data_IF_645290202285
#
_entry.id   IF_645290202285
#
_cell.length_a   1.000
_cell.length_b   1.000
_cell.length_c   1.000
_cell.angle_alpha   90.00
_cell.angle_beta   90.00
_cell.angle_gamma   90.00
#
_symmetry.space_group_name_H-M   'P 1'
#
loop_
_entity.id
_entity.type
_entity.pdbx_description
1 polymer ?
#
# COMPACT_ATOMS: atom_id res chain seq x y z
N UNK A 1 15.09 0.23 -40.40
CA UNK A 1 15.34 -0.76 -38.92
C UNK A 1 13.59 -0.74 -38.48
N UNK A 2 13.08 -1.81 -38.24
CA UNK A 2 11.85 -1.83 -37.53
C UNK A 2 11.95 -1.64 -36.23
N UNK A 3 11.37 -0.87 -35.38
CA UNK A 3 11.64 -0.64 -34.36
C UNK A 3 11.00 -2.05 -33.31
N UNK A 4 11.76 -2.12 -32.29
CA UNK A 4 11.88 -3.51 -31.41
C UNK A 4 10.41 -3.62 -31.22
N UNK A 5 9.52 -4.86 -31.15
CA UNK A 5 8.18 -5.10 -30.96
C UNK A 5 7.83 -4.81 -28.85
N UNK A 6 7.20 -4.22 -28.91
CA UNK A 6 7.32 -3.68 -27.79
C UNK A 6 6.12 -5.16 -27.51
N UNK A 7 6.77 -5.65 -26.73
CA UNK A 7 6.20 -7.22 -25.77
C UNK A 7 4.97 -6.58 -25.19
N UNK A 8 4.08 -7.94 -25.79
CA UNK A 8 2.97 -7.53 -25.56
C UNK A 8 2.58 -7.14 -23.98
N UNK A 9 1.72 -6.18 -23.71
CA UNK A 9 1.62 -5.56 -22.47
C UNK A 9 1.13 -6.41 -21.88
N UNK A 10 1.68 -6.97 -20.52
CA UNK A 10 0.82 -8.62 -19.51
C UNK A 10 -0.64 -8.20 -19.58
N UNK A 11 -1.49 -9.15 -19.78
CA UNK A 11 -2.66 -9.04 -19.41
C UNK A 11 -3.03 -8.99 -17.38
N UNK A 12 -3.53 -7.95 -16.95
CA UNK A 12 -3.96 -7.87 -15.47
C UNK A 12 -4.85 -8.83 -15.14
N UNK A 13 -4.94 -9.71 -14.50
CA UNK A 13 -5.75 -10.28 -13.81
C UNK A 13 -6.78 -9.81 -12.74
N UNK A 14 -7.94 -10.91 -13.37
CA UNK A 14 -9.22 -10.23 -12.42
C UNK A 14 -9.32 -9.65 -11.13
N UNK A 15 -9.89 -9.27 -10.22
CA UNK A 15 -9.72 -9.00 -9.20
C UNK A 15 -9.55 -9.62 -7.92
N UNK A 16 -10.24 -11.06 -7.89
CA UNK A 16 -10.27 -12.07 -7.08
C UNK A 16 -8.41 -12.53 -7.91
N UNK A 17 -8.27 -13.04 -8.65
CA UNK A 17 -7.04 -13.59 -9.05
C UNK A 17 -5.76 -12.29 -8.42
N UNK A 18 -5.91 -11.29 -8.48
CA UNK A 18 -4.76 -9.87 -8.26
C UNK A 18 -5.00 -10.15 -6.93
N UNK A 19 -6.18 -10.65 -5.54
CA UNK A 19 -6.07 -10.06 -4.23
C UNK A 19 -5.14 -11.23 -3.65
N UNK A 20 -5.28 -12.69 -4.67
CA UNK A 20 -4.61 -13.82 -4.43
C UNK A 20 -3.10 -13.38 -4.53
N UNK A 21 -2.54 -12.94 -5.70
CA UNK A 21 -1.35 -12.60 -5.96
C UNK A 21 -0.96 -11.85 -5.06
N UNK A 22 -1.61 -10.58 -4.70
CA UNK A 22 -0.88 -9.86 -3.77
C UNK A 22 -0.85 -10.54 -2.52
N UNK A 23 -1.51 -11.41 -1.97
CA UNK A 23 -1.40 -12.23 -0.57
C UNK A 23 -0.32 -12.81 -0.44
N UNK A 24 -0.18 -14.01 -1.90
CA UNK A 24 1.35 -14.08 -2.49
C UNK A 24 2.56 -13.39 -1.97
N UNK A 25 2.37 -12.65 -2.70
CA UNK A 25 3.43 -11.94 -2.79
C UNK A 25 4.15 -11.12 -1.41
N UNK A 26 2.88 -11.21 -0.55
CA UNK A 26 2.92 -10.53 1.10
C UNK A 26 3.56 -11.66 1.87
N UNK A 27 2.66 -12.53 1.15
CA UNK A 27 3.44 -13.96 2.31
C UNK A 27 4.66 -14.29 2.29
N UNK A 28 5.33 -13.93 0.96
CA UNK A 28 6.78 -14.45 0.92
C UNK A 28 8.10 -13.65 1.55
N UNK A 29 7.65 -12.41 1.23
CA UNK A 29 8.29 -11.33 1.46
C UNK A 29 7.88 -10.99 3.03
N UNK A 30 6.99 -10.82 4.24
CA UNK A 30 6.28 -11.21 5.35
C UNK A 30 6.50 -12.26 6.04
N UNK A 31 7.13 -12.87 6.21
CA UNK A 31 6.96 -15.02 6.29
C UNK A 31 6.37 -14.91 7.87
N UNK A 32 6.67 -13.74 9.17
CA UNK A 32 5.84 -13.31 10.22
C UNK A 32 4.35 -13.39 10.29
N UNK A 33 3.76 -12.88 9.32
CA UNK A 33 2.85 -12.45 8.76
C UNK A 33 2.21 -13.11 8.28
N UNK A 34 2.34 -14.83 8.02
CA UNK A 34 1.79 -15.02 6.55
C UNK A 34 0.44 -15.73 7.15
N UNK A 35 0.30 -16.21 8.42
CA UNK A 35 -0.72 -16.72 9.16
C UNK A 35 -2.13 -15.44 9.32
N UNK A 36 -1.78 -14.38 9.12
CA UNK A 36 -2.72 -13.11 9.01
C UNK A 36 -2.82 -12.72 7.60
N UNK A 37 -2.01 -13.21 7.00
CA UNK A 37 -2.04 -12.73 5.65
C UNK A 37 -3.23 -13.42 5.06
N UNK A 38 -2.76 -14.71 5.06
CA UNK A 38 -3.86 -15.76 4.74
C UNK A 38 -5.46 -15.82 5.08
N UNK A 39 -5.22 -15.14 6.42
CA UNK A 39 -6.59 -14.74 7.19
C UNK A 39 -7.30 -13.62 6.28
N UNK A 40 -6.49 -12.66 6.15
CA UNK A 40 -7.30 -11.29 5.45
C UNK A 40 -7.58 -11.43 4.09
N UNK A 41 -6.72 -12.60 3.26
CA UNK A 41 -7.07 -13.33 1.90
C UNK A 41 -8.20 -13.67 1.89
N UNK A 42 -8.46 -14.67 3.02
CA UNK A 42 -9.75 -15.85 3.28
C UNK A 42 -11.40 -15.06 3.64
N UNK A 43 -10.80 -14.10 4.77
CA UNK A 43 -12.06 -13.57 5.72
C UNK A 43 -12.35 -12.30 5.17
N UNK A 44 -11.95 -11.54 4.52
CA UNK A 44 -11.86 -10.43 3.91
C UNK A 44 -13.27 -10.18 2.74
N UNK A 45 -14.14 -9.44 2.91
CA UNK A 45 -14.88 -9.45 1.64
C UNK A 45 -14.23 -8.39 1.12
N UNK A 46 -14.96 -8.79 -0.41
CA UNK A 46 -13.90 -7.91 -1.45
C UNK A 46 -15.29 -7.40 -2.48
N UNK A 47 -15.07 -6.41 -2.95
CA UNK A 47 -15.90 -6.05 -4.24
C UNK A 47 -15.38 -4.91 -4.97
N UNK A 48 -14.55 -6.01 -6.26
CA UNK A 48 -13.61 -5.23 -7.45
C UNK A 48 -14.22 -4.72 -8.27
N UNK A 49 -15.46 -4.56 -8.43
CA UNK A 49 -16.67 -3.65 -9.34
C UNK A 49 -17.76 -3.39 -9.03
N UNK A 50 -17.46 -2.33 -7.80
CA UNK A 50 -18.48 -1.43 -7.06
C UNK A 50 -19.01 -0.54 -8.17
N UNK A 51 -20.55 -0.09 -7.63
CA UNK A 51 -21.24 0.72 -8.94
C UNK A 51 -19.76 2.13 -8.89
N UNK A 52 -19.80 2.61 -9.48
CA UNK A 52 -18.43 3.59 -9.40
C UNK A 52 -19.23 5.22 -9.51
N UNK A 53 -20.58 5.56 -9.48
CA UNK A 53 -21.33 6.26 -9.39
C UNK A 53 -21.49 6.53 -7.42
N UNK A 54 -21.66 5.40 -6.66
CA UNK A 54 -21.61 5.24 -5.71
C UNK A 54 -20.23 5.36 -4.79
N UNK A 55 -19.20 4.71 -5.55
CA UNK A 55 -17.87 4.74 -4.80
C UNK A 55 -17.07 4.47 -6.14
N UNK A 56 -16.54 5.63 -6.61
CA UNK A 56 -15.62 6.15 -7.18
C UNK A 56 -14.56 5.94 -6.92
N UNK A 57 -13.81 5.44 -5.76
CA UNK A 57 -12.45 5.16 -5.03
C UNK A 57 -12.32 4.38 -4.24
N UNK A 58 -11.68 3.50 -4.30
CA UNK A 58 -10.66 2.71 -3.17
C UNK A 58 -11.01 2.56 -2.03
N UNK A 59 -11.58 1.95 -1.59
CA UNK A 59 -11.70 1.89 0.54
C UNK A 59 -11.69 0.93 0.87
N UNK A 60 -11.26 0.61 2.04
CA UNK A 60 -11.27 -0.40 2.92
C UNK A 60 -11.86 0.27 4.74
N UNK A 61 -12.77 -0.52 5.17
CA UNK A 61 -13.60 -0.46 6.19
C UNK A 61 -13.66 -1.58 6.96
N UNK A 62 -13.83 -1.54 8.69
CA UNK A 62 -13.81 -2.35 9.63
C UNK A 62 -15.19 -2.12 9.26
N UNK A 63 -15.77 -3.52 9.46
CA UNK A 63 -18.17 -3.65 9.32
C UNK A 63 -17.79 -3.94 11.03
N UNK A 64 -18.25 -2.89 11.66
CA UNK A 64 -18.27 -3.53 13.46
C UNK A 64 -19.39 -4.30 13.80
N UNK A 65 -20.77 -4.66 12.74
CA UNK A 65 -22.13 -5.45 13.11
C UNK A 65 -21.17 -6.65 12.86
N UNK A 66 -20.27 -7.25 11.76
CA UNK A 66 -20.25 -8.59 11.45
C UNK A 66 -18.62 -8.76 11.95
N UNK A 67 -17.51 -8.13 12.45
CA UNK A 67 -16.49 -7.95 12.25
C UNK A 67 -15.37 -8.47 11.47
N UNK A 68 -15.83 -8.30 10.15
CA UNK A 68 -15.03 -7.91 8.89
C UNK A 68 -14.70 -7.14 8.39
N UNK A 69 -13.27 -7.36 7.42
CA UNK A 69 -12.40 -6.23 7.25
C UNK A 69 -13.66 -6.16 5.50
N UNK A 70 -13.93 -5.10 4.76
CA UNK A 70 -15.07 -4.69 4.03
C UNK A 70 -13.57 -3.79 3.10
N UNK A 71 -13.44 -4.29 1.56
CA UNK A 71 -12.71 -3.80 0.73
C UNK A 71 -13.74 -3.78 -0.61
N UNK A 72 -13.37 -2.35 -1.10
CA UNK A 72 -14.29 -1.82 -2.40
C UNK A 72 -13.00 -1.41 -3.18
N UNK A 73 -12.46 -1.72 -4.52
CA UNK A 73 -11.71 -1.47 -5.75
C UNK A 73 -12.59 -1.52 -6.80
N UNK A 74 -12.78 -0.23 -7.30
CA UNK A 74 -13.20 -0.09 -8.46
C UNK A 74 -12.24 -0.22 -9.71
N UNK A 75 -11.86 -1.68 -10.47
CA UNK A 75 -11.17 -1.85 -11.49
C UNK A 75 -11.03 -1.30 -12.19
N UNK A 76 -10.37 -1.27 -13.37
CA UNK A 76 -9.69 -0.72 -14.43
C UNK A 76 -9.53 -1.49 -16.00
N UNK A 77 -8.69 -2.46 -15.36
CA UNK A 77 -7.96 -3.51 -16.23
C UNK A 77 -6.59 -3.14 -16.33
N UNK A 78 -6.59 -2.22 -15.70
CA UNK A 78 -4.72 -1.35 -15.96
C UNK A 78 -3.91 -1.84 -14.61
N UNK A 79 -2.63 -1.91 -15.02
CA UNK A 79 -1.47 -1.80 -13.81
C UNK A 79 -1.46 -1.17 -12.65
N UNK A 80 -2.57 0.10 -12.45
CA UNK A 80 -2.56 1.10 -11.84
C UNK A 80 -3.72 -0.05 -10.68
N UNK A 81 -4.17 -0.80 -11.35
CA UNK A 81 -5.09 -1.81 -10.16
C UNK A 81 -4.18 -2.10 -9.34
N UNK A 82 -3.34 -3.32 -9.59
CA UNK A 82 -2.02 -3.55 -9.03
C UNK A 82 -1.62 -3.31 -7.86
N UNK A 83 -1.70 -1.84 -7.77
CA UNK A 83 -1.02 -0.91 -6.58
C UNK A 83 -2.26 -0.98 -5.94
N UNK A 84 -3.35 -0.64 -6.43
CA UNK A 84 -4.21 0.05 -5.59
C UNK A 84 -4.92 -1.00 -4.40
N UNK A 85 -4.87 -2.63 -5.15
CA UNK A 85 -5.58 -3.66 -4.55
C UNK A 85 -4.22 -4.01 -3.60
N UNK A 86 -2.96 -4.02 -3.91
CA UNK A 86 -2.13 -3.70 -2.63
C UNK A 86 -2.29 -2.67 -1.52
N UNK A 87 -2.27 -2.06 -1.86
CA UNK A 87 -2.74 -0.97 -1.01
C UNK A 87 -3.75 -1.31 0.09
N UNK A 88 -4.80 -1.49 -0.21
CA UNK A 88 -6.23 -1.13 0.55
C UNK A 88 -6.20 -3.23 1.14
N UNK A 89 -4.80 -4.03 0.57
CA UNK A 89 -5.09 -5.38 1.15
C UNK A 89 -3.56 -5.11 2.33
N UNK A 90 -3.58 -4.16 2.25
CA UNK A 90 -2.33 -3.57 3.75
C UNK A 90 -3.07 -2.65 4.64
N UNK A 91 -4.04 -1.99 4.18
CA UNK A 91 -5.28 -1.33 5.16
C UNK A 91 -6.21 -3.01 5.84
N UNK A 92 -6.34 -3.89 4.78
CA UNK A 92 -7.15 -5.05 5.45
C UNK A 92 -6.51 -5.59 6.24
N UNK A 93 -5.02 -5.71 6.76
CA UNK A 93 -3.80 -6.77 7.02
C UNK A 93 -3.72 -6.09 8.32
N UNK A 94 -3.45 -5.00 8.24
CA UNK A 94 -3.41 -4.04 9.67
C UNK A 94 -5.03 -4.26 10.44
N UNK A 95 -6.17 -3.63 9.84
CA UNK A 95 -7.24 -4.02 10.43
C UNK A 95 -7.74 -6.26 10.64
N UNK A 96 -6.90 -6.36 10.48
CA UNK A 96 -7.19 -8.09 10.48
C UNK A 96 -6.11 -8.06 11.89
N UNK A 97 -4.73 -7.72 12.08
CA UNK A 97 -4.03 -8.07 13.11
C UNK A 97 -4.32 -7.06 14.32
N UNK A 98 -4.70 -5.84 14.06
CA UNK A 98 -5.13 -5.02 15.24
C UNK A 98 -6.62 -4.74 15.56
N UNK A 99 -7.30 -4.94 15.07
CA UNK A 99 -9.03 -4.95 15.19
C UNK A 99 -9.59 -3.54 15.75
N UNK A 100 -8.91 -3.50 17.20
CA UNK A 100 -9.47 -2.79 18.29
C UNK A 100 -7.97 -1.57 18.80
N UNK A 101 -7.30 -1.50 17.98
CA UNK A 101 -5.95 -0.39 18.57
C UNK A 101 -7.05 0.95 17.18
N UNK A 102 -6.17 2.10 18.10
CA UNK A 102 -6.40 3.21 17.02
C UNK A 102 -5.13 3.78 16.54
N UNK A 103 -5.21 3.54 15.41
CA UNK A 103 -4.15 3.80 14.39
C UNK A 103 -4.10 4.95 13.70
N UNK A 104 -2.69 5.61 13.62
CA UNK A 104 -2.91 7.17 13.56
C UNK A 104 -2.83 6.96 12.11
N UNK A 105 -3.80 8.04 11.32
CA UNK A 105 -4.00 7.99 9.77
C UNK A 105 -2.34 7.71 9.10
N UNK A 106 -1.47 8.43 9.19
CA UNK A 106 0.05 8.17 9.07
C UNK A 106 0.54 6.72 8.87
N UNK A 107 0.63 5.92 9.96
CA UNK A 107 0.51 4.94 10.20
C UNK A 107 -0.49 3.93 9.29
N UNK A 108 -0.86 3.75 9.49
CA UNK A 108 -2.24 3.36 8.25
C UNK A 108 -1.91 3.66 6.89
N UNK A 109 -1.82 4.64 6.32
CA UNK A 109 -0.75 4.75 4.97
C UNK A 109 0.59 4.16 4.86
N UNK A 110 1.08 3.96 5.74
CA UNK A 110 2.41 3.45 5.69
C UNK A 110 2.26 2.17 5.58
N UNK A 111 1.67 1.21 6.39
CA UNK A 111 1.15 0.77 5.86
C UNK A 111 0.21 -0.30 4.39
N UNK A 112 0.04 0.39 3.83
CA UNK A 112 -0.68 0.54 2.65
C UNK A 112 0.44 1.00 1.39
N UNK A 113 1.37 1.49 1.28
CA UNK A 113 2.60 1.99 0.58
C UNK A 113 3.55 1.05 1.19
N UNK A 114 3.58 0.19 2.19
CA UNK A 114 4.62 -0.75 2.27
C UNK A 114 4.24 -2.14 1.70
N UNK A 115 2.61 -2.54 1.52
CA UNK A 115 2.67 -3.15 0.77
C UNK A 115 2.38 -3.24 -0.75
N UNK A 116 1.87 -1.89 -1.20
CA UNK A 116 2.88 -1.13 -2.90
C UNK A 116 4.11 -1.63 -3.10
N UNK A 117 5.05 -1.35 -2.52
CA UNK A 117 6.29 -1.07 -2.75
C UNK A 117 6.73 -3.20 -2.47
N UNK A 118 6.23 -3.62 -1.38
CA UNK A 118 6.71 -5.15 -1.38
C UNK A 118 6.41 -6.01 -2.56
N UNK A 119 5.10 -5.40 -3.28
CA UNK A 119 4.44 -6.29 -4.23
C UNK A 119 5.19 -5.93 -5.05
N UNK A 120 5.50 -4.45 -5.77
CA UNK A 120 5.99 -4.06 -6.56
C UNK A 120 7.87 -4.83 -6.70
N UNK A 121 8.25 -4.91 -5.91
CA UNK A 121 9.32 -5.53 -6.10
C UNK A 121 9.34 -7.00 -6.12
N UNK A 122 8.34 -7.86 -5.28
CA UNK A 122 8.09 -9.25 -5.35
C UNK A 122 7.72 -9.98 -7.13
N UNK A 123 6.93 -8.54 -7.76
CA UNK A 123 6.45 -9.25 -8.98
C UNK A 123 7.86 -9.33 -9.94
N UNK A 124 8.60 -8.60 -9.53
CA UNK A 124 10.38 -8.89 -10.62
C UNK A 124 10.75 -9.95 -10.59
N UNK A 125 10.33 -10.60 -9.44
CA UNK A 125 10.49 -11.73 -9.11
C UNK A 125 9.89 -12.75 -10.01
N UNK A 126 8.62 -12.60 -10.19
CA UNK A 126 7.25 -13.30 -9.92
C UNK A 126 6.92 -13.42 -11.71
N UNK A 127 7.04 -12.23 -12.04
CA UNK A 127 6.10 -11.76 -13.71
C UNK A 127 6.52 -10.78 -13.94
N UNK A 128 7.60 -11.01 -14.48
CA UNK A 128 8.52 -10.07 -15.43
C UNK A 128 7.97 -9.10 -16.50
N UNK A 129 7.00 -9.66 -17.06
CA UNK A 129 5.68 -9.12 -17.80
C UNK A 129 5.20 -8.22 -17.06
N UNK A 130 4.54 -8.52 -16.17
CA UNK A 130 3.65 -7.38 -15.94
C UNK A 130 4.35 -6.16 -14.48
N UNK A 131 6.01 -7.00 -14.07
CA UNK A 131 6.38 -5.87 -13.47
C UNK A 131 7.01 -5.04 -13.89
N UNK A 132 7.29 -4.35 -14.91
CA UNK A 132 7.46 -3.23 -16.06
C UNK A 132 6.53 -2.31 -15.79
N UNK A 133 5.56 -2.43 -16.06
CA UNK A 133 4.32 -1.54 -16.05
C UNK A 133 4.31 -1.18 -14.77
N UNK A 134 3.92 -2.15 -13.73
CA UNK A 134 3.37 -2.04 -12.29
C UNK A 134 4.21 -1.14 -11.85
N UNK A 135 6.07 -1.23 -12.14
CA UNK A 135 6.88 -0.32 -11.39
C UNK A 135 6.96 0.98 -12.19
N UNK A 136 6.19 1.31 -13.17
CA UNK A 136 6.39 2.52 -14.22
C UNK A 136 5.06 3.50 -12.80
N UNK A 137 4.02 2.36 -12.45
CA UNK A 137 3.25 3.01 -12.27
C UNK A 137 3.54 3.71 -10.56
N UNK A 138 4.28 2.95 -9.82
CA UNK A 138 4.50 2.95 -8.71
C UNK A 138 5.60 3.86 -8.30
N UNK A 139 6.17 4.62 -9.35
CA UNK A 139 7.25 5.25 -9.61
C UNK A 139 6.75 6.71 -9.76
N UNK A 140 5.93 6.80 -10.61
CA UNK A 140 4.83 7.67 -11.09
C UNK A 140 3.88 8.20 -9.76
N UNK A 141 3.60 7.36 -8.88
CA UNK A 141 2.51 7.61 -7.57
C UNK A 141 3.34 8.29 -6.71
N UNK A 142 4.81 7.73 -6.21
CA UNK A 142 5.80 7.67 -5.71
C UNK A 142 6.35 9.46 -5.42
N UNK A 143 6.22 9.93 -7.08
CA UNK A 143 6.77 10.85 -7.46
C UNK A 143 5.67 12.35 -7.09
N UNK A 144 4.60 11.57 -7.26
CA UNK A 144 3.48 12.46 -6.90
C UNK A 144 2.72 12.99 -5.59
N UNK A 145 3.66 11.90 -4.97
CA UNK A 145 3.02 12.32 -3.11
C UNK A 145 4.58 12.19 -2.81
N UNK A 146 5.43 12.16 -3.04
CA UNK A 146 6.70 13.19 -2.66
C UNK A 146 7.28 14.53 -3.16
N UNK A 147 6.30 14.51 -4.62
CA UNK A 147 6.60 15.79 -4.98
C UNK A 147 5.74 16.94 -4.68
N UNK A 148 4.60 17.25 -5.59
CA UNK A 148 3.36 17.73 -5.19
C UNK A 148 2.66 17.68 -4.29
N UNK A 149 2.24 16.79 -3.94
CA UNK A 149 1.43 16.51 -2.45
C UNK A 149 2.03 16.84 -1.27
N UNK A 150 3.82 16.68 -1.03
CA UNK A 150 4.74 16.78 -0.08
C UNK A 150 4.79 18.46 -0.19
N UNK A 151 4.60 19.35 -1.31
CA UNK A 151 4.89 20.45 -1.28
C UNK A 151 3.58 21.15 -0.83
N UNK A 152 2.22 20.98 -1.04
CA UNK A 152 1.12 21.14 -0.39
C UNK A 152 1.28 21.23 1.09
N UNK A 153 1.43 19.69 1.77
CA UNK A 153 1.44 19.81 2.92
C UNK A 153 2.35 20.88 3.72
N UNK A 154 3.74 20.92 3.21
CA UNK A 154 4.87 21.50 3.71
C UNK A 154 4.07 22.99 4.00
N UNK A 155 3.60 24.34 2.63
CA UNK A 155 3.33 25.03 2.58
C UNK A 155 1.51 25.55 4.04
N UNK A 156 1.27 24.22 3.82
CA UNK A 156 -0.23 24.05 4.87
C UNK A 156 0.27 23.92 6.41
N UNK A 157 1.24 23.79 6.82
CA UNK A 157 2.66 23.74 8.34
C UNK A 157 2.67 24.91 8.49
N UNK A 158 3.17 25.69 7.63
CA UNK A 158 3.45 27.04 7.59
C UNK A 158 2.17 28.25 7.96
N UNK A 159 1.29 27.43 8.12
CA UNK A 159 -0.36 28.14 8.00
C UNK A 159 -1.43 27.16 8.78
N UNK A 160 -1.24 27.54 10.65
CA UNK A 160 -1.71 26.72 11.08
C UNK A 160 -3.51 26.78 10.88
N UNK A 161 -3.99 28.03 10.29
CA UNK A 161 -5.20 27.74 9.75
C UNK A 161 -5.90 26.86 8.81
N UNK A 162 -5.01 26.07 8.30
CA UNK A 162 -5.61 25.42 6.65
C UNK A 162 -6.12 24.20 7.30
N UNK A 163 -7.59 24.16 7.05
CA UNK A 163 -8.16 22.71 6.91
C UNK A 163 -7.04 21.57 6.40
N UNK A 164 -7.32 20.39 7.37
CA UNK A 164 -6.94 19.25 7.51
C UNK A 164 -7.20 18.49 6.28
N UNK A 165 -6.33 17.89 5.34
CA UNK A 165 -6.34 17.04 4.11
C UNK A 165 -5.80 15.51 4.59
N UNK A 166 -7.10 14.86 4.32
CA UNK A 166 -6.25 13.50 4.21
C UNK A 166 -5.09 12.61 3.55
N UNK A 167 -4.88 13.74 2.18
CA UNK A 167 -3.62 13.05 1.30
C UNK A 167 -2.60 13.89 2.16
N UNK A 168 -2.37 14.67 3.13
CA UNK A 168 -0.75 15.09 3.48
C UNK A 168 -0.47 13.92 4.84
N UNK A 169 -1.48 13.09 4.70
CA UNK A 169 -0.76 11.77 5.39
C UNK A 169 0.16 11.09 4.71
N UNK A 170 0.11 11.39 3.06
CA UNK A 170 0.89 10.37 2.17
C UNK A 170 2.25 10.37 1.85
N UNK A 171 2.56 11.82 2.02
CA UNK A 171 4.08 12.18 2.01
C UNK A 171 5.17 11.56 3.03
N UNK A 172 4.58 11.66 4.34
CA UNK A 172 5.51 10.93 5.45
C UNK A 172 5.46 9.36 5.52
N UNK A 173 4.18 8.73 4.74
CA UNK A 173 3.74 7.42 4.89
C UNK A 173 4.63 6.94 3.63
N UNK A 174 4.92 7.32 2.55
CA UNK A 174 5.26 7.03 1.41
C UNK A 174 7.11 7.30 1.46
N UNK A 175 7.49 7.95 2.44
CA UNK A 175 8.77 8.26 2.80
C UNK A 175 9.47 6.98 3.71
N UNK A 176 8.85 6.93 4.88
CA UNK A 176 8.76 5.99 5.74
C UNK A 176 9.04 4.49 5.07
N UNK A 177 7.77 3.98 4.01
CA UNK A 177 7.75 3.03 3.36
C UNK A 177 8.95 2.72 2.63
N UNK A 178 9.61 3.34 1.52
CA UNK A 178 10.18 3.74 0.59
C UNK A 178 11.46 3.28 1.53
N UNK A 179 12.16 3.74 2.60
CA UNK A 179 13.35 3.57 3.16
C UNK A 179 12.97 2.54 3.50
N UNK A 180 11.86 2.03 4.28
CA UNK A 180 12.04 0.45 4.79
C UNK A 180 12.48 -0.49 3.40
N UNK A 181 12.11 -0.46 2.39
CA UNK A 181 11.87 -1.41 1.40
C UNK A 181 13.54 -1.05 0.68
N UNK A 182 13.73 0.42 0.12
CA UNK A 182 14.83 0.47 -0.82
C UNK A 182 16.02 1.08 0.03
N UNK A 183 16.01 1.41 1.35
CA UNK A 183 16.56 1.79 1.86
C UNK A 183 18.44 0.92 1.85
N UNK A 184 19.57 1.36 2.35
CA UNK A 184 20.85 0.82 2.10
C UNK A 184 21.05 -0.43 2.80
N UNK A 185 20.14 -0.81 3.92
CA UNK A 185 19.93 -2.19 4.67
C UNK A 185 18.92 -2.63 4.56
N UNK A 186 18.88 -4.20 4.47
CA UNK A 186 17.16 -4.71 4.71
C UNK A 186 17.00 -4.27 5.79
N UNK A 187 15.35 -3.91 5.84
CA UNK A 187 14.71 -3.67 6.59
C UNK A 187 14.63 -4.73 8.20
N UNK A 188 14.43 -4.56 9.27
CA UNK A 188 14.30 -5.75 10.55
C UNK A 188 12.96 -6.09 10.24
N UNK A 189 12.53 -7.54 9.69
CA UNK A 189 11.47 -7.91 9.84
C UNK A 189 10.36 -7.51 10.74
N UNK A 190 11.35 -8.02 11.86
CA UNK A 190 10.11 -6.85 13.44
C UNK A 190 9.54 -5.81 12.92
N UNK A 191 10.03 -4.91 12.83
CA UNK A 191 10.24 -3.82 12.30
C UNK A 191 8.52 -3.41 11.23
N UNK A 192 8.58 -4.17 10.18
CA UNK A 192 7.94 -4.58 9.15
C UNK A 192 6.14 -4.99 10.31
N UNK A 193 6.77 -6.37 10.76
CA UNK A 193 5.98 -7.18 11.77
C UNK A 193 5.10 -6.02 12.71
N UNK A 194 5.75 -4.84 13.04
CA UNK A 194 4.94 -4.08 14.45
C UNK A 194 4.56 -3.10 14.18
N UNK A 195 5.19 -2.65 12.42
CA UNK A 195 3.96 -1.62 11.70
C UNK A 195 2.49 -2.26 11.65
N UNK A 196 2.63 -3.61 10.97
CA UNK A 196 0.83 -3.92 10.75
C UNK A 196 0.39 -4.67 11.96
N UNK A 197 0.95 -5.02 12.92
CA UNK A 197 0.49 -5.13 14.09
C UNK A 197 0.07 -3.93 15.07
N UNK A 198 -0.22 -2.62 14.37
CA UNK A 198 -0.16 -1.40 15.22
C UNK A 198 0.69 -1.05 16.64
N UNK A 199 1.61 -1.68 16.51
CA UNK A 199 2.37 -1.26 17.79
C UNK A 199 3.43 -0.64 17.65
N UNK A 200 4.07 0.13 16.91
CA UNK A 200 5.03 1.00 16.42
C UNK A 200 3.94 2.32 16.90
N UNK A 201 5.28 2.67 18.33
CA UNK A 201 5.12 3.98 18.38
C UNK A 201 5.26 5.30 17.72
N UNK A 202 4.11 6.13 17.43
CA UNK A 202 4.80 7.32 17.14
C UNK A 202 6.13 8.25 17.01
N UNK A 203 6.69 8.50 17.63
CA UNK A 203 8.19 8.74 18.43
C UNK A 203 9.07 7.35 17.42
N UNK A 204 8.69 6.22 17.12
CA UNK A 204 9.57 5.32 16.28
C UNK A 204 9.37 5.48 14.88
N UNK A 205 7.93 6.09 14.09
CA UNK A 205 7.92 5.71 13.48
C UNK A 205 8.49 7.73 12.41
N UNK A 206 8.44 9.02 13.58
CA UNK A 206 9.55 9.74 13.58
C UNK A 206 10.76 9.17 13.25
N UNK A 207 11.22 8.66 14.31
CA UNK A 207 12.42 8.24 14.09
C UNK A 207 13.19 7.84 12.52
N UNK A 208 12.02 6.86 11.86
CA UNK A 208 12.36 6.41 10.77
C UNK A 208 12.44 7.21 9.85
N UNK A 209 11.15 8.41 9.82
CA UNK A 209 11.45 9.61 8.90
C UNK A 209 12.83 10.53 9.34
N UNK A 210 13.59 10.53 10.53
CA UNK A 210 14.58 11.32 10.88
C UNK A 210 15.77 10.66 10.27
N UNK A 211 15.66 9.26 11.06
CA UNK A 211 16.87 8.74 10.36
C UNK A 211 17.76 8.72 8.74
N UNK A 212 17.06 10.48 8.15
CA UNK A 212 17.09 10.39 6.91
C UNK A 212 18.50 11.36 6.95
N UNK A 213 19.30 12.01 7.90
CA UNK A 213 20.31 12.75 7.80
C UNK A 213 22.00 12.03 8.68
N UNK A 214 22.47 10.71 7.73
CA UNK A 214 23.71 10.96 8.05
C UNK A 214 24.43 10.40 6.36
#
# INVERSE_FOLDING_TARGET
MPAPDSAPDAAIPDGPALWSLIADCLAAELPTLDSDIRKTAGQTLVNFAPNPERHPRPFTLHAPVQSRVYVSCPLTGQADDVLTVAHEFGHALQLTCCPETALTPVLRETCAFLAEAIVAKALNQRDVALSGSVRAVYARRAAADLGPVAQRLRAALDRPETPYDDHWNYPPARQIARQLIHGQAPPDPRILTELFLGKMPLPALVSLLCGMTR
#
